data_IF_998180854493
#
_entry.id   IF_998180854493
#
_cell.length_a   1.000
_cell.length_b   1.000
_cell.length_c   1.000
_cell.angle_alpha   90.00
_cell.angle_beta   90.00
_cell.angle_gamma   90.00
#
_symmetry.space_group_name_H-M   'P 1'
#
loop_
_entity.id
_entity.type
_entity.pdbx_description
1 polymer ?
#
# COMPACT_ATOMS: atom_id res chain seq x y z
N UNK A 1 -60.07 70.11 3.52
CA UNK A 1 -60.39 69.04 3.75
C UNK A 1 -59.41 68.22 2.35
N UNK A 2 -58.00 67.97 2.33
CA UNK A 2 -56.91 67.84 1.25
C UNK A 2 -56.54 66.25 2.12
N UNK A 3 -56.88 65.68 0.87
CA UNK A 3 -56.27 63.91 0.68
C UNK A 3 -54.94 64.02 0.16
N UNK A 4 -53.85 63.87 0.97
CA UNK A 4 -52.56 63.91 0.28
C UNK A 4 -52.41 62.03 -0.10
N UNK A 5 -52.19 61.96 -1.12
CA UNK A 5 -52.01 61.42 -1.79
C UNK A 5 -50.29 60.40 -1.99
N UNK A 6 -49.94 59.65 -0.93
CA UNK A 6 -48.47 58.93 -0.72
C UNK A 6 -48.30 58.12 -1.98
N UNK A 7 -47.12 58.76 -2.56
CA UNK A 7 -46.85 57.99 -3.52
C UNK A 7 -45.53 56.63 -3.33
N UNK A 8 -45.87 55.50 -3.53
CA UNK A 8 -44.94 54.37 -3.48
C UNK A 8 -43.82 54.86 -3.85
N UNK A 9 -42.62 54.41 -2.97
CA UNK A 9 -41.24 54.74 -3.48
C UNK A 9 -40.77 53.04 -4.68
N UNK A 10 -39.95 53.60 -5.84
CA UNK A 10 -40.08 52.62 -7.25
C UNK A 10 -38.95 51.58 -6.31
N UNK A 11 -39.72 50.37 -7.17
CA UNK A 11 -39.10 48.86 -6.79
C UNK A 11 -37.77 49.32 -7.13
N UNK A 12 -36.42 48.62 -6.60
CA UNK A 12 -35.13 48.37 -7.24
C UNK A 12 -34.87 46.85 -7.71
N UNK A 13 -35.42 46.77 -9.12
CA UNK A 13 -34.79 45.56 -10.04
C UNK A 13 -33.57 45.18 -9.83
N UNK A 14 -33.95 44.14 -9.39
CA UNK A 14 -32.41 43.27 -8.53
C UNK A 14 -32.02 42.34 -10.00
N UNK A 15 -30.87 42.45 -10.73
CA UNK A 15 -30.55 42.09 -12.32
C UNK A 15 -30.50 40.33 -11.71
N UNK A 16 -31.44 39.43 -12.12
CA UNK A 16 -31.45 38.11 -12.28
C UNK A 16 -30.39 37.76 -12.79
N UNK A 17 -28.92 37.51 -12.37
CA UNK A 17 -27.52 36.79 -13.20
C UNK A 17 -28.31 35.41 -13.03
N UNK A 18 -28.82 34.64 -14.08
CA UNK A 18 -29.15 33.38 -14.18
C UNK A 18 -28.02 32.71 -14.64
N UNK A 19 -26.90 32.45 -14.30
CA UNK A 19 -25.31 31.74 -14.75
C UNK A 19 -26.04 30.46 -14.57
N UNK A 20 -26.23 30.18 -16.06
CA UNK A 20 -26.21 28.81 -16.35
C UNK A 20 -25.57 27.80 -15.70
N UNK A 21 -25.60 27.51 -14.46
CA UNK A 21 -25.43 26.11 -14.04
C UNK A 21 -25.42 24.93 -14.67
N UNK A 22 -24.68 24.59 -15.77
CA UNK A 22 -24.72 23.10 -16.22
C UNK A 22 -24.56 22.26 -14.79
N UNK A 23 -25.77 21.44 -14.86
CA UNK A 23 -26.79 20.52 -14.35
C UNK A 23 -26.00 19.35 -15.02
N UNK A 24 -24.29 18.96 -14.61
CA UNK A 24 -23.63 17.55 -15.06
C UNK A 24 -24.71 16.80 -15.26
N UNK A 25 -24.90 15.83 -15.73
CA UNK A 25 -26.04 15.16 -15.92
C UNK A 25 -25.44 14.21 -14.75
N UNK A 26 -25.74 13.51 -14.16
CA UNK A 26 -25.94 12.75 -12.84
C UNK A 26 -25.38 11.10 -14.04
N UNK A 27 -26.04 10.23 -15.15
CA UNK A 27 -25.21 9.98 -15.87
C UNK A 27 -23.82 10.16 -16.15
N UNK A 28 -23.25 11.19 -16.46
CA UNK A 28 -22.09 11.58 -16.66
C UNK A 28 -20.53 11.16 -15.41
N UNK A 29 -21.53 11.13 -14.48
CA UNK A 29 -21.23 11.06 -12.99
C UNK A 29 -20.67 9.81 -12.83
N UNK A 30 -21.77 8.78 -13.33
CA UNK A 30 -21.72 7.34 -13.35
C UNK A 30 -20.97 6.78 -14.65
N UNK A 31 -20.93 7.00 -15.65
CA UNK A 31 -19.84 6.82 -16.56
C UNK A 31 -18.11 7.10 -16.27
N UNK A 32 -17.82 6.36 -15.02
CA UNK A 32 -16.21 6.65 -14.87
C UNK A 32 -15.36 5.45 -15.56
N UNK A 33 -15.03 5.88 -16.64
CA UNK A 33 -14.36 4.55 -17.77
C UNK A 33 -13.59 3.97 -16.65
N UNK A 34 -13.09 3.01 -16.76
CA UNK A 34 -12.35 1.54 -16.23
C UNK A 34 -11.49 2.23 -15.14
N UNK A 35 -12.01 2.58 -13.87
CA UNK A 35 -11.08 2.59 -12.49
C UNK A 35 -10.82 1.18 -12.55
N UNK A 36 -9.36 0.70 -12.24
CA UNK A 36 -8.81 -0.52 -12.00
C UNK A 36 -8.62 -0.63 -10.27
N UNK A 37 -9.28 -0.09 -9.98
CA UNK A 37 -9.10 -0.16 -8.20
C UNK A 37 -9.71 -1.27 -8.09
N UNK A 38 -10.45 -2.53 -9.05
CA UNK A 38 -10.56 -3.62 -8.89
C UNK A 38 -9.40 -4.36 -8.54
N UNK A 39 -8.04 -3.92 -8.54
CA UNK A 39 -6.70 -4.46 -8.48
C UNK A 39 -6.13 -4.22 -7.03
N UNK A 40 -7.20 -3.21 -5.87
CA UNK A 40 -6.93 -2.99 -5.16
C UNK A 40 -7.37 -3.46 -4.14
N UNK A 41 -7.04 -4.45 -3.30
CA UNK A 41 -7.00 -5.50 -2.09
C UNK A 41 -6.26 -5.18 -0.65
N UNK A 42 -7.81 -4.94 -0.03
CA UNK A 42 -7.94 -4.47 1.59
C UNK A 42 -7.50 -5.64 2.17
N UNK A 43 -6.04 -5.62 3.48
CA UNK A 43 -6.17 -6.74 3.78
C UNK A 43 -5.68 -6.58 5.04
N UNK A 44 -6.93 -7.16 5.80
CA UNK A 44 -6.99 -6.69 7.72
C UNK A 44 -6.57 -7.88 8.01
N UNK A 45 -5.04 -7.34 9.36
CA UNK A 45 -4.15 -8.95 10.33
C UNK A 45 -5.27 -8.83 11.37
N UNK A 46 -5.68 -10.05 11.95
CA UNK A 46 -6.18 -10.13 13.35
C UNK A 46 -7.08 -9.31 13.53
N UNK A 47 -7.78 -8.74 12.58
CA UNK A 47 -8.83 -7.75 13.08
C UNK A 47 -9.70 -8.35 14.18
N UNK A 48 -10.01 -7.80 15.32
CA UNK A 48 -10.76 -7.92 16.86
C UNK A 48 -12.20 -7.73 16.56
N UNK A 49 -12.74 -6.52 16.04
CA UNK A 49 -14.14 -6.41 15.96
C UNK A 49 -14.38 -6.50 14.58
N UNK A 50 -15.90 -7.91 14.13
CA UNK A 50 -16.54 -8.45 13.36
C UNK A 50 -17.45 -7.38 12.64
N UNK A 51 -17.74 -5.99 13.57
CA UNK A 51 -18.25 -5.22 13.68
C UNK A 51 -17.50 -4.00 12.20
N UNK A 52 -16.38 -3.69 12.51
CA UNK A 52 -15.24 -2.96 11.97
C UNK A 52 -14.65 -3.71 10.67
N UNK A 53 -14.94 -5.21 10.30
CA UNK A 53 -14.57 -5.84 8.71
C UNK A 53 -15.98 -5.49 8.01
N UNK A 54 -17.13 -5.55 9.01
CA UNK A 54 -18.47 -5.29 7.80
C UNK A 54 -18.50 -3.73 7.54
N UNK A 55 -18.01 -2.82 8.58
CA UNK A 55 -18.10 -1.44 8.18
C UNK A 55 -16.76 -1.22 6.94
N UNK A 56 -15.74 -1.76 7.56
CA UNK A 56 -14.35 -1.64 6.14
C UNK A 56 -14.98 -2.34 5.20
N UNK A 57 -16.00 -3.38 4.89
CA UNK A 57 -16.78 -4.26 3.21
C UNK A 57 -17.55 -2.75 2.91
N UNK A 58 -18.47 -2.19 3.80
CA UNK A 58 -19.13 -1.31 3.37
C UNK A 58 -18.15 0.16 2.48
N UNK A 59 -17.40 0.82 3.56
CA UNK A 59 -15.98 1.90 3.05
C UNK A 59 -15.85 1.24 1.71
N UNK A 60 -15.24 0.16 1.09
CA UNK A 60 -14.47 -0.54 0.08
C UNK A 60 -15.88 -0.51 -0.93
N UNK A 61 -16.83 -0.83 -0.87
CA UNK A 61 -17.80 -0.73 -1.78
C UNK A 61 -17.88 0.73 -2.08
N UNK A 62 -18.53 1.51 -1.03
CA UNK A 62 -18.65 2.76 -1.54
C UNK A 62 -17.29 3.80 -2.18
N UNK A 63 -16.21 2.89 -2.45
CA UNK A 63 -15.19 3.73 -3.26
C UNK A 63 -14.97 2.33 -4.37
N UNK A 64 -15.91 1.70 -4.74
CA UNK A 64 -15.45 0.57 -5.88
C UNK A 64 -14.24 -0.58 -5.92
N UNK A 65 -13.86 -1.13 -4.34
CA UNK A 65 -12.92 -1.32 -4.10
C UNK A 65 -13.72 -3.36 -3.73
N UNK A 66 -13.49 -3.80 -4.11
CA UNK A 66 -13.86 -5.61 -3.91
C UNK A 66 -13.08 -6.51 -3.73
N UNK A 67 -11.81 -6.61 -2.90
CA UNK A 67 -10.84 -7.29 -2.88
C UNK A 67 -10.69 -7.44 -1.09
N UNK A 68 -11.44 -7.79 -0.80
CA UNK A 68 -10.82 -7.99 0.93
C UNK A 68 -10.31 -9.63 1.67
N UNK A 69 -10.08 -9.05 2.13
CA UNK A 69 -8.63 -10.44 2.59
C UNK A 69 -8.79 -10.34 4.25
N UNK A 70 -9.17 -11.62 4.92
CA UNK A 70 -8.62 -11.58 6.60
C UNK A 70 -7.28 -12.48 6.59
N UNK A 71 -7.02 -12.04 7.60
CA UNK A 71 -5.72 -12.68 8.27
C UNK A 71 -6.34 -12.77 9.56
N UNK A 72 -5.96 -14.31 10.09
CA UNK A 72 -6.14 -14.86 11.24
C UNK A 72 -7.45 -13.68 12.52
N UNK A 73 -8.47 -13.94 11.53
CA UNK A 73 -9.37 -12.72 12.48
C UNK A 73 -9.87 -13.61 13.76
N UNK A 74 -9.48 -12.69 14.85
CA UNK A 74 -9.88 -12.95 16.35
C UNK A 74 -11.29 -12.94 16.41
N UNK A 75 -12.34 -12.83 15.67
CA UNK A 75 -13.60 -12.85 15.91
C UNK A 75 -14.21 -14.53 15.49
N UNK A 76 -15.19 -15.22 16.12
CA UNK A 76 -15.56 -16.13 15.13
C UNK A 76 -16.84 -16.18 14.80
N UNK A 77 -17.77 -15.19 15.39
CA UNK A 77 -19.39 -14.87 14.81
C UNK A 77 -19.46 -13.99 13.53
N UNK A 78 -19.79 -14.27 12.53
CA UNK A 78 -19.90 -13.06 11.33
C UNK A 78 -21.25 -13.03 11.69
N UNK A 79 -21.92 -12.88 12.16
CA UNK A 79 -23.34 -11.84 12.47
C UNK A 79 -23.04 -10.43 12.19
N UNK A 80 -22.08 -10.01 13.24
CA UNK A 80 -22.09 -8.26 12.71
C UNK A 80 -21.20 -7.77 11.69
N UNK A 81 -20.36 -8.88 11.08
CA UNK A 81 -19.63 -8.58 9.38
C UNK A 81 -20.58 -8.34 8.79
N UNK A 82 -21.85 -9.06 8.80
CA UNK A 82 -22.93 -9.17 7.48
C UNK A 82 -23.62 -8.00 8.27
N UNK A 83 -24.35 -7.79 9.18
CA UNK A 83 -24.98 -6.73 9.54
C UNK A 83 -24.42 -5.15 9.56
N UNK A 84 -23.36 -5.29 9.56
CA UNK A 84 -22.51 -3.87 9.32
C UNK A 84 -21.72 -3.65 7.91
N UNK A 85 -21.96 -4.69 7.53
CA UNK A 85 -21.92 -4.45 5.70
C UNK A 85 -23.21 -4.16 4.45
N UNK A 86 -23.69 -3.33 5.66
CA UNK A 86 -24.95 -3.02 4.77
C UNK A 86 -24.76 -2.47 2.93
N UNK A 87 -25.83 -3.30 1.95
CA UNK A 87 -25.46 -3.30 1.15
C UNK A 87 -24.23 -3.99 -0.18
N UNK A 88 -23.36 -4.21 1.27
CA UNK A 88 -21.87 -4.74 0.48
C UNK A 88 -21.96 -6.23 0.69
N UNK A 89 -23.07 -6.64 1.08
CA UNK A 89 -23.19 -8.50 0.97
C UNK A 89 -22.42 -9.03 0.14
N UNK A 90 -21.77 -8.74 -1.30
CA UNK A 90 -21.08 -9.04 -2.10
C UNK A 90 -19.42 -9.08 -1.87
N UNK A 91 -19.18 -8.14 -1.27
CA UNK A 91 -18.10 -7.95 -1.00
C UNK A 91 -17.46 -8.57 0.37
N UNK A 92 -18.38 -8.97 1.07
CA UNK A 92 -18.52 -10.13 2.15
C UNK A 92 -18.49 -11.59 1.92
N UNK A 93 -19.21 -12.18 0.95
CA UNK A 93 -19.38 -13.03 -0.16
C UNK A 93 -18.12 -13.43 -0.44
N UNK A 94 -17.41 -12.72 -1.17
CA UNK A 94 -16.22 -12.84 -1.94
C UNK A 94 -15.03 -12.44 -0.82
N UNK A 95 -14.93 -12.35 0.17
CA UNK A 95 -13.84 -12.30 0.92
C UNK A 95 -13.27 -13.73 1.38
N UNK A 96 -12.02 -13.95 1.50
CA UNK A 96 -11.05 -14.50 1.56
C UNK A 96 -10.37 -14.53 3.35
N UNK A 97 -10.77 -15.76 3.84
CA UNK A 97 -9.64 -15.63 4.97
C UNK A 97 -8.34 -16.61 4.86
N UNK A 98 -7.10 -16.04 5.90
CA UNK A 98 -6.19 -17.03 4.76
C UNK A 98 -5.53 -16.96 6.74
N UNK A 99 -4.42 -17.73 6.61
CA UNK A 99 -3.72 -18.26 8.25
C UNK A 99 -2.11 -17.39 8.70
N UNK A 100 -1.99 -16.35 6.84
CA UNK A 100 -0.68 -15.33 7.61
C UNK A 100 -0.85 -14.65 6.46
N UNK A 101 0.29 -13.28 6.25
CA UNK A 101 0.17 -12.56 5.57
C UNK A 101 0.68 -12.76 4.32
N UNK A 102 1.47 -13.62 4.36
CA UNK A 102 2.54 -13.99 3.08
C UNK A 102 1.10 -14.02 1.83
N UNK A 103 0.46 -15.39 3.09
CA UNK A 103 -0.64 -15.70 1.75
C UNK A 103 -1.85 -14.68 0.66
N UNK A 104 -2.21 -13.63 2.08
CA UNK A 104 -2.39 -12.30 1.63
C UNK A 104 -2.22 -11.58 0.37
N UNK A 105 -0.82 -11.58 0.11
CA UNK A 105 -0.13 -10.65 -0.39
C UNK A 105 1.06 -11.10 -1.20
N UNK A 106 1.25 -12.60 -1.13
CA UNK A 106 1.70 -13.38 -2.73
C UNK A 106 1.69 -13.03 -3.94
N UNK A 107 0.47 -12.20 -4.44
CA UNK A 107 0.99 -11.99 -6.15
C UNK A 107 0.66 -10.79 -5.72
N UNK A 108 0.40 -9.68 -4.71
CA UNK A 108 0.75 -8.68 -5.06
C UNK A 108 1.86 -7.89 -5.53
N UNK A 109 2.02 -7.09 -6.22
CA UNK A 109 3.42 -5.82 -7.00
C UNK A 109 3.79 -5.16 -5.88
N UNK A 110 2.39 -4.40 -5.74
CA UNK A 110 2.51 -3.75 -3.86
C UNK A 110 2.34 -3.79 -2.85
N UNK A 111 2.90 -3.58 -1.88
CA UNK A 111 2.52 -3.90 -0.48
C UNK A 111 2.60 -2.70 0.68
N UNK A 112 1.39 -2.14 0.80
CA UNK A 112 1.59 -0.77 1.48
C UNK A 112 0.72 -1.07 3.04
N UNK A 113 1.48 -1.04 3.84
CA UNK A 113 1.13 -0.79 5.27
C UNK A 113 0.67 0.15 5.89
N UNK A 114 -0.34 0.15 6.88
CA UNK A 114 -0.71 1.53 7.24
C UNK A 114 -0.11 1.65 8.84
N UNK A 115 0.76 2.62 8.83
CA UNK A 115 1.03 3.33 10.22
C UNK A 115 0.26 4.53 10.77
N UNK A 116 0.46 4.96 12.02
CA UNK A 116 0.00 5.69 13.26
C UNK A 116 1.14 6.28 13.88
N UNK A 117 2.06 5.32 13.58
CA UNK A 117 3.02 5.58 14.86
C UNK A 117 4.83 5.59 13.81
N UNK A 118 5.68 6.47 14.06
CA UNK A 118 6.67 6.64 14.10
C UNK A 118 7.65 5.45 14.38
N UNK A 119 9.04 5.04 14.04
CA UNK A 119 10.07 4.57 14.27
C UNK A 119 10.94 4.14 13.60
N UNK A 120 12.23 3.25 14.54
CA UNK A 120 13.03 2.68 13.43
C UNK A 120 12.96 2.06 11.93
N UNK A 121 11.83 1.03 11.90
CA UNK A 121 11.16 0.43 11.04
C UNK A 121 10.05 1.13 10.32
N UNK A 122 9.26 2.10 10.97
CA UNK A 122 8.24 2.71 10.80
C UNK A 122 8.09 4.27 10.21
N UNK A 123 8.96 4.19 9.23
CA UNK A 123 9.27 5.81 8.29
C UNK A 123 8.35 5.53 7.42
N UNK A 124 6.70 6.01 7.13
CA UNK A 124 5.92 6.22 6.68
C UNK A 124 6.65 7.27 5.04
N UNK A 125 6.67 6.76 3.91
CA UNK A 125 6.70 7.06 2.92
C UNK A 125 6.33 8.33 2.40
N UNK A 126 4.93 8.48 2.81
CA UNK A 126 3.87 9.32 2.64
C UNK A 126 2.18 9.32 3.49
N UNK A 127 1.56 10.24 3.27
CA UNK A 127 0.32 10.28 3.88
C UNK A 127 -0.43 9.47 2.67
N UNK A 128 -2.17 9.05 3.07
CA UNK A 128 -2.54 8.37 2.24
C UNK A 128 -3.03 9.46 0.52
N UNK A 129 -2.84 10.65 0.76
CA UNK A 129 -3.38 11.59 -0.19
C UNK A 129 -2.40 11.51 -0.86
N UNK A 130 -0.88 12.24 -0.59
CA UNK A 130 0.32 11.89 -1.27
C UNK A 130 0.45 10.68 -1.79
N UNK A 131 0.32 9.64 -1.40
CA UNK A 131 0.75 8.19 -1.79
C UNK A 131 -0.73 7.89 -3.16
N UNK A 132 -1.82 8.25 -2.80
CA UNK A 132 -2.83 7.64 -3.67
C UNK A 132 -2.58 7.84 -5.19
N UNK A 133 -2.06 9.02 -5.89
CA UNK A 133 -2.22 8.85 -7.60
C UNK A 133 -1.01 7.79 -7.41
N UNK A 134 0.14 7.43 -7.15
CA UNK A 134 1.21 6.23 -7.12
C UNK A 134 0.72 4.94 -7.18
N UNK A 135 -0.34 4.69 -6.13
CA UNK A 135 -1.40 3.75 -5.94
C UNK A 135 -1.91 3.25 -7.12
N UNK A 136 -2.89 4.50 -7.25
CA UNK A 136 -3.65 4.28 -8.31
C UNK A 136 -2.88 3.77 -9.80
N UNK A 137 -1.77 4.47 -10.07
CA UNK A 137 -0.83 4.41 -11.02
C UNK A 137 -1.18 2.80 -11.52
N UNK A 138 -0.01 2.33 -10.27
CA UNK A 138 0.79 0.80 -9.62
C UNK A 138 -0.64 -0.12 -9.77
N UNK A 139 -1.79 0.31 -10.07
CA UNK A 139 -2.70 -0.62 -9.67
C UNK A 139 -3.40 -0.86 -11.13
N UNK A 140 -3.35 -0.27 -12.15
CA UNK A 140 -3.06 -0.20 -13.30
C UNK A 140 -2.91 -1.67 -13.64
N UNK A 141 -1.43 -2.35 -13.28
CA UNK A 141 -0.43 -3.23 -13.81
C UNK A 141 -0.57 -4.60 -13.07
N UNK A 142 -0.95 -4.26 -11.87
CA UNK A 142 -0.30 -4.89 -10.54
C UNK A 142 -1.55 -4.91 -9.17
N UNK A 143 -1.52 -5.83 -8.66
CA UNK A 143 -2.57 -5.98 -7.49
C UNK A 143 -1.39 -4.92 -6.37
N UNK A 144 -2.20 -3.96 -5.95
CA UNK A 144 -1.91 -3.33 -4.74
C UNK A 144 -2.68 -3.73 -3.37
N UNK A 145 -1.75 -4.26 -2.64
CA UNK A 145 -2.32 -4.81 -1.12
C UNK A 145 -1.82 -3.50 -0.24
N UNK A 146 -3.37 -2.96 0.38
CA UNK A 146 -3.42 -2.14 1.53
C UNK A 146 -3.77 -3.14 2.74
N UNK A 147 -2.27 -3.08 3.49
CA UNK A 147 -2.56 -3.84 4.49
C UNK A 147 -2.89 -2.91 5.97
N UNK A 148 -4.05 -3.23 6.46
CA UNK A 148 -3.91 -3.04 7.73
C UNK A 148 -3.45 -3.87 8.92
N UNK A 149 -3.46 -3.11 10.02
CA UNK A 149 -3.06 -4.06 11.28
C UNK A 149 -4.35 -4.04 12.63
N UNK A 150 -4.21 -4.88 13.44
CA UNK A 150 -5.09 -5.02 14.19
C UNK A 150 -4.96 -3.76 14.90
N UNK A 151 -6.71 -3.26 15.91
CA UNK A 151 -6.93 -2.53 16.31
C UNK A 151 -6.06 -2.06 17.99
N UNK A 152 -5.79 -3.02 18.15
CA UNK A 152 -5.24 -2.65 19.65
C UNK A 152 -3.49 -1.67 19.63
N UNK A 153 -2.93 -2.76 18.53
CA UNK A 153 -1.42 -2.77 18.08
C UNK A 153 -0.71 -1.92 16.92
N UNK A 154 -1.65 -2.20 15.93
CA UNK A 154 -1.38 -1.89 14.31
C UNK A 154 -0.65 -3.10 13.96
N UNK A 155 0.11 -3.03 13.20
CA UNK A 155 1.27 -4.11 12.51
C UNK A 155 2.34 -4.15 12.82
N UNK A 156 2.90 -5.19 13.52
CA UNK A 156 4.31 -5.68 14.49
C UNK A 156 5.00 -5.69 12.91
N UNK A 157 5.93 -6.03 13.82
CA UNK A 157 7.37 -5.35 12.70
C UNK A 157 7.43 -7.12 12.03
N UNK A 158 6.89 -7.70 12.21
CA UNK A 158 6.85 -8.96 11.20
C UNK A 158 5.91 -8.60 10.07
N UNK A 159 4.82 -8.24 10.55
CA UNK A 159 3.78 -7.51 9.23
C UNK A 159 4.31 -6.62 8.27
N UNK A 160 5.12 -6.15 9.06
CA UNK A 160 6.10 -4.72 7.83
C UNK A 160 6.77 -5.11 7.09
N UNK A 161 7.54 -6.06 7.44
CA UNK A 161 8.01 -7.38 6.61
C UNK A 161 7.93 -7.12 5.38
N UNK A 162 6.46 -7.78 5.18
CA UNK A 162 5.92 -7.85 4.16
C UNK A 162 6.06 -6.72 3.13
N UNK A 163 5.54 -5.27 3.71
CA UNK A 163 5.41 -3.71 3.31
C UNK A 163 6.57 -3.56 2.55
N UNK A 164 6.05 -3.53 1.28
CA UNK A 164 7.31 -2.50 1.00
C UNK A 164 7.44 -1.03 0.71
N UNK A 165 5.81 -0.23 1.29
CA UNK A 165 5.97 1.06 1.67
C UNK A 165 5.24 1.13 2.68
N UNK A 166 5.33 2.32 3.33
CA UNK A 166 3.98 2.71 4.80
C UNK A 166 3.69 3.74 4.28
N UNK A 167 2.25 3.89 4.82
CA UNK A 167 1.84 4.95 4.35
C UNK A 167 1.36 5.75 6.19
N UNK A 168 0.60 6.88 6.27
CA UNK A 168 0.22 7.18 7.38
C UNK A 168 -1.19 8.23 6.84
N UNK A 169 -2.23 7.94 8.11
CA UNK A 169 -3.24 9.18 7.99
C UNK A 169 -3.09 9.90 8.74
N UNK A 170 -2.52 11.00 8.57
CA UNK A 170 -2.70 12.84 9.61
C UNK A 170 -3.74 12.90 10.15
N UNK A 171 -3.91 12.60 11.55
CA UNK A 171 -4.81 12.85 12.61
C UNK A 171 -3.71 13.95 13.59
N UNK A 172 -4.91 14.13 15.04
CA UNK A 172 -4.61 15.07 15.77
C UNK A 172 -3.70 14.30 16.71
N UNK A 173 -2.33 15.25 17.10
CA UNK A 173 -0.96 14.34 17.74
C UNK A 173 -1.28 14.02 19.12
N UNK A 174 -2.98 14.56 19.58
CA UNK A 174 -3.25 13.87 21.12
C UNK A 174 -4.22 13.10 20.81
N UNK A 175 -4.60 12.59 19.32
CA UNK A 175 -5.27 11.16 19.53
C UNK A 175 -4.92 10.48 17.82
N UNK A 176 -3.86 10.19 17.86
CA UNK A 176 -3.62 9.62 16.46
C UNK A 176 -3.99 8.55 16.01
N UNK A 177 -4.47 7.77 16.82
CA UNK A 177 -4.70 6.39 16.19
C UNK A 177 -6.43 6.31 16.10
N UNK A 178 -6.45 5.60 14.37
CA UNK A 178 -7.97 5.63 13.96
C UNK A 178 -8.49 5.07 14.29
N UNK A 179 -9.96 4.33 14.54
CA UNK A 179 -10.66 3.41 14.22
C UNK A 179 -10.48 2.19 13.09
N UNK A 180 -10.37 1.07 13.13
CA UNK A 180 -10.14 0.34 11.71
C UNK A 180 -10.62 0.81 10.60
N UNK A 181 -12.10 0.78 10.51
CA UNK A 181 -12.97 1.49 9.43
C UNK A 181 -12.91 3.01 8.87
N UNK A 182 -12.55 3.38 10.05
CA UNK A 182 -12.27 4.48 9.64
C UNK A 182 -11.27 4.95 9.26
N UNK A 183 -9.96 4.21 9.49
CA UNK A 183 -8.90 4.05 8.68
C UNK A 183 -8.65 3.85 7.05
N UNK A 184 -9.69 2.78 6.79
CA UNK A 184 -9.69 1.86 5.96
C UNK A 184 -10.79 3.01 4.99
N UNK A 185 -11.73 3.41 4.97
CA UNK A 185 -12.19 4.56 4.67
C UNK A 185 -12.05 5.90 3.83
N UNK A 186 -10.75 6.53 4.94
CA UNK A 186 -9.96 7.64 4.23
C UNK A 186 -9.13 6.47 3.16
N UNK A 187 -8.33 5.73 3.41
CA UNK A 187 -7.29 5.10 2.77
C UNK A 187 -8.17 4.81 1.11
N UNK A 188 -9.53 4.06 1.33
CA UNK A 188 -10.28 4.07 0.10
C UNK A 188 -10.98 5.52 -0.62
N UNK A 189 -11.05 6.04 0.37
CA UNK A 189 -11.60 7.38 -0.26
C UNK A 189 -10.29 8.21 -0.61
N UNK A 190 -9.20 8.50 -0.61
CA UNK A 190 -7.96 9.57 -1.67
C UNK A 190 -7.80 8.49 -2.62
N UNK A 191 -8.18 7.25 -2.59
CA UNK A 191 -7.68 6.21 -3.70
C UNK A 191 -8.95 6.50 -4.65
N UNK A 192 -9.94 6.73 -4.55
CA UNK A 192 -10.91 7.10 -5.38
C UNK A 192 -11.02 8.35 -5.97
N UNK A 193 -10.44 8.82 -5.32
CA UNK A 193 -10.43 10.77 -5.31
C UNK A 193 -9.15 10.71 -6.63
N UNK A 194 -8.00 10.04 -6.38
CA UNK A 194 -7.04 9.89 -7.20
C UNK A 194 -7.32 9.17 -8.72
N UNK A 195 -8.08 8.03 -8.21
CA UNK A 195 -8.39 7.56 -9.82
C UNK A 195 -9.39 8.24 -10.35
N UNK A 196 -10.20 9.18 -9.59
CA UNK A 196 -11.19 10.04 -10.87
C UNK A 196 -10.23 11.52 -11.37
N UNK A 197 -9.47 11.43 -10.75
CA UNK A 197 -8.61 12.75 -11.26
C UNK A 197 -7.64 12.36 -11.99
N UNK A 198 -6.78 11.27 -12.63
CA UNK A 198 -6.04 10.45 -13.26
C UNK A 198 -6.77 10.23 -14.72
N UNK A 199 -6.30 10.73 -15.88
CA UNK A 199 -6.59 10.26 -17.15
C UNK A 199 -6.24 8.74 -16.89
N UNK A 200 -6.27 8.00 -18.08
CA UNK A 200 -6.52 6.77 -18.69
C UNK A 200 -4.96 7.11 -19.09
N UNK A 201 -3.77 6.53 -17.91
CA UNK A 201 -2.52 6.68 -18.16
C UNK A 201 -1.83 5.11 -19.06
N UNK A 202 -1.01 5.22 -19.84
CA UNK A 202 -0.45 3.97 -20.45
C UNK A 202 -0.39 3.10 -18.76
N UNK A 203 -0.15 2.09 -19.28
CA UNK A 203 0.15 0.66 -18.65
C UNK A 203 1.57 0.88 -17.61
N UNK A 204 1.76 0.85 -16.41
CA UNK A 204 2.94 1.03 -15.66
C UNK A 204 3.61 -0.18 -15.72
N UNK A 205 4.77 -0.34 -15.52
CA UNK A 205 5.61 -1.19 -15.24
C UNK A 205 4.58 -2.54 -13.95
N UNK A 206 5.50 -3.16 -14.54
CA UNK A 206 4.80 -4.89 -13.63
C UNK A 206 5.78 -5.52 -12.88
N UNK A 207 5.79 -4.96 -11.59
CA UNK A 207 6.32 -5.59 -10.22
C UNK A 207 6.67 -7.01 -10.25
N UNK A 208 7.86 -7.17 -9.45
CA UNK A 208 7.91 -8.23 -9.22
C UNK A 208 6.54 -8.81 -7.87
N UNK A 209 6.11 -9.66 -7.70
CA UNK A 209 5.78 -10.47 -7.02
C UNK A 209 5.96 -10.27 -5.60
N UNK A 210 5.53 -10.39 -4.45
CA UNK A 210 5.83 -10.04 -3.42
C UNK A 210 6.62 -11.48 -2.29
N UNK A 211 5.81 -12.65 -2.79
CA UNK A 211 6.81 -13.85 -2.72
C UNK A 211 8.34 -14.02 -3.02
N UNK A 212 8.53 -13.22 -4.47
CA UNK A 212 9.84 -13.49 -4.87
C UNK A 212 10.56 -12.19 -4.70
N UNK A 213 10.31 -10.89 -4.22
CA UNK A 213 10.79 -9.92 -2.99
C UNK A 213 11.40 -10.50 -1.90
N UNK A 214 10.32 -11.20 -0.79
CA UNK A 214 10.66 -12.10 0.33
C UNK A 214 11.75 -13.20 0.06
N UNK A 215 11.58 -13.69 -0.92
CA UNK A 215 12.38 -15.18 -1.50
C UNK A 215 14.21 -14.13 -1.90
N UNK A 216 13.85 -12.90 -2.20
CA UNK A 216 15.59 -12.00 -2.36
C UNK A 216 15.93 -11.90 -1.52
N UNK A 217 14.79 -11.13 -0.24
CA UNK A 217 15.55 -10.88 1.04
C UNK A 217 15.89 -11.67 1.80
N UNK A 218 15.19 -13.28 1.89
CA UNK A 218 15.58 -13.92 2.75
C UNK A 218 17.31 -14.83 1.92
N UNK A 219 17.59 -14.90 0.96
CA UNK A 219 18.91 -15.04 -0.18
C UNK A 219 19.92 -13.96 0.36
N UNK A 220 19.31 -12.81 0.24
CA UNK A 220 20.16 -11.96 0.68
C UNK A 220 20.93 -11.96 1.80
N UNK A 221 19.65 -11.96 2.89
CA UNK A 221 19.96 -12.20 4.76
C UNK A 221 21.32 -13.11 4.74
N UNK A 222 21.25 -14.14 4.04
CA UNK A 222 22.20 -15.44 3.90
C UNK A 222 23.22 -15.10 3.72
N UNK A 223 23.31 -14.43 2.43
CA UNK A 223 24.73 -14.04 1.72
C UNK A 223 25.61 -13.20 2.73
N UNK A 224 24.77 -12.29 3.18
CA UNK A 224 24.94 -10.94 3.98
C UNK A 224 25.80 -11.46 5.30
N UNK A 225 25.09 -12.39 6.05
CA UNK A 225 25.63 -13.03 7.31
C UNK A 225 26.74 -13.74 6.92
N UNK A 226 27.08 -14.22 5.95
CA UNK A 226 28.17 -15.25 5.51
C UNK A 226 29.28 -14.96 5.64
N UNK A 227 29.18 -13.59 5.07
CA UNK A 227 30.26 -12.22 4.34
C UNK A 227 30.42 -11.59 6.09
N UNK A 228 29.95 -11.78 7.34
CA UNK A 228 29.96 -11.09 7.85
C UNK A 228 29.54 -9.48 8.23
N UNK A 229 28.67 -9.11 7.32
CA UNK A 229 28.01 -7.72 6.78
C UNK A 229 26.66 -7.13 7.96
N UNK A 230 26.31 -8.78 7.81
CA UNK A 230 25.04 -8.76 9.02
C UNK A 230 25.39 -9.39 10.25
N UNK A 231 25.17 -8.73 11.78
CA UNK A 231 25.38 -9.49 12.78
C UNK A 231 24.32 -10.61 13.18
N UNK A 232 24.65 -11.10 13.52
CA UNK A 232 23.93 -12.83 13.77
C UNK A 232 22.37 -12.49 15.05
N UNK A 233 23.09 -11.33 15.64
CA UNK A 233 22.21 -11.32 16.96
C UNK A 233 21.17 -10.55 16.22
N UNK A 234 21.26 -9.08 15.62
CA UNK A 234 20.09 -8.63 15.05
C UNK A 234 20.34 -8.18 13.23
N UNK A 235 20.24 -9.14 12.31
CA UNK A 235 19.98 -9.46 11.06
C UNK A 235 19.63 -8.39 11.02
N UNK A 236 17.87 -7.88 11.27
CA UNK A 236 17.20 -7.62 10.48
C UNK A 236 16.91 -5.89 10.71
N UNK A 237 17.90 -5.24 11.16
CA UNK A 237 18.42 -3.62 11.27
C UNK A 237 18.83 -3.72 10.19
N UNK A 238 19.89 -3.82 9.44
CA UNK A 238 20.22 -3.19 7.88
C UNK A 238 19.20 -3.97 6.68
N UNK A 239 18.71 -5.02 7.24
CA UNK A 239 17.83 -5.24 6.26
C UNK A 239 16.69 -4.79 5.87
N UNK A 240 15.80 -4.05 6.62
CA UNK A 240 14.82 -3.00 6.79
C UNK A 240 14.90 -1.82 6.17
N UNK A 241 16.62 -1.14 6.07
CA UNK A 241 16.86 -0.18 5.13
C UNK A 241 16.93 -0.55 3.96
N UNK A 242 17.89 -1.99 3.91
CA UNK A 242 17.24 -2.26 2.21
C UNK A 242 15.99 -2.67 1.56
N UNK A 243 15.07 -3.16 2.47
CA UNK A 243 13.68 -3.34 2.50
C UNK A 243 12.88 -1.64 1.89
N UNK A 244 13.67 -0.96 2.82
CA UNK A 244 13.04 0.55 2.37
C UNK A 244 13.27 1.17 0.91
N UNK A 245 14.45 1.14 0.47
CA UNK A 245 15.30 1.67 -0.45
C UNK A 245 14.94 1.09 -1.47
N UNK A 246 14.59 -0.29 -1.85
CA UNK A 246 14.45 -1.27 -2.63
C UNK A 246 12.54 -0.97 -3.32
N UNK A 247 12.00 -1.33 -1.55
CA UNK A 247 10.76 -1.14 -2.18
C UNK A 247 10.42 0.47 -2.24
N UNK A 248 10.84 1.27 -2.28
CA UNK A 248 10.76 3.04 -3.09
C UNK A 248 10.85 2.92 -4.49
N UNK A 249 11.67 2.18 -5.03
CA UNK A 249 11.95 1.58 -6.27
C UNK A 249 10.96 0.88 -7.25
N UNK A 250 10.96 0.23 -6.20
CA UNK A 250 9.74 -1.24 -7.09
C UNK A 250 10.59 -1.59 -8.04
N UNK A 251 10.71 -3.34 -7.90
CA UNK A 251 11.17 -4.21 -8.43
C UNK A 251 10.44 -4.74 -9.34
N UNK A 252 11.03 -5.54 -10.99
CA UNK A 252 10.42 -5.87 -11.96
C UNK A 252 10.96 -7.54 -11.50
N UNK A 253 10.41 -7.85 -12.34
CA UNK A 253 11.09 -9.77 -12.33
C UNK A 253 12.66 -9.78 -12.53
N UNK A 254 13.03 -9.15 -13.16
CA UNK A 254 14.14 -8.80 -14.14
C UNK A 254 15.01 -8.18 -12.55
N UNK A 255 14.75 -7.69 -12.06
CA UNK A 255 15.93 -6.72 -11.37
C UNK A 255 15.82 -7.89 -10.03
N UNK A 256 14.58 -8.57 -9.44
CA UNK A 256 14.79 -9.69 -8.35
C UNK A 256 15.60 -10.58 -9.12
N UNK A 257 15.62 -11.13 -10.16
CA UNK A 257 17.05 -11.92 -10.92
C UNK A 257 18.36 -11.76 -10.87
N UNK A 258 18.16 -10.56 -11.48
CA UNK A 258 19.63 -9.92 -11.23
C UNK A 258 20.64 -9.48 -10.00
N UNK A 259 19.42 -9.97 -9.02
CA UNK A 259 20.14 -9.62 -7.38
C UNK A 259 20.02 -10.83 -6.33
N UNK A 260 19.20 -11.83 -6.61
CA UNK A 260 19.28 -13.46 -6.40
C UNK A 260 21.01 -13.67 -7.51
N UNK A 261 21.36 -13.19 -8.68
CA UNK A 261 22.79 -13.66 -9.30
C UNK A 261 23.48 -12.87 -8.16
N UNK A 262 23.39 -11.77 -7.44
CA UNK A 262 24.35 -11.09 -6.19
C UNK A 262 24.34 -11.87 -5.45
N UNK A 263 23.22 -11.99 -4.79
CA UNK A 263 23.35 -12.80 -3.61
C UNK A 263 24.43 -13.87 -3.76
N UNK A 264 23.78 -14.93 -4.72
CA UNK A 264 24.75 -16.40 -5.14
C UNK A 264 26.04 -16.08 -5.23
N UNK A 265 26.43 -15.03 -5.41
CA UNK A 265 27.80 -14.66 -6.32
C UNK A 265 28.75 -14.33 -4.79
N UNK A 266 27.69 -13.79 -3.73
CA UNK A 266 28.38 -13.08 -2.52
C UNK A 266 28.16 -14.22 -1.79
N UNK A 267 27.43 -15.49 -1.70
CA UNK A 267 27.42 -16.46 -1.13
C UNK A 267 29.01 -17.54 -1.35
N UNK A 268 29.13 -17.64 -3.10
CA UNK A 268 30.14 -18.24 -3.53
C UNK A 268 31.68 -17.55 -2.94
N UNK A 269 31.90 -16.44 -3.56
CA UNK A 269 32.90 -15.46 -2.67
C UNK A 269 32.71 -16.09 -0.84
N UNK A 270 32.71 -16.02 -0.22
CA UNK A 270 32.05 -16.21 1.30
C UNK A 270 32.34 -17.67 1.35
N UNK A 271 32.00 -18.68 0.98
CA UNK A 271 32.69 -19.90 0.47
C UNK A 271 33.84 -20.24 0.52
N UNK A 272 34.85 -19.24 -0.07
CA UNK A 272 36.11 -19.39 -0.26
C UNK A 272 36.49 -19.43 -2.07
N UNK A 273 35.45 -19.31 -2.86
CA UNK A 273 35.59 -18.85 -3.99
C UNK A 273 36.43 -17.61 -4.55
N UNK A 274 36.85 -16.89 -4.15
CA UNK A 274 38.32 -15.91 -4.05
C UNK A 274 39.25 -16.46 -4.21
N UNK A 275 39.65 -17.68 -3.65
CA UNK A 275 40.61 -18.83 -3.99
C UNK A 275 40.87 -19.10 -5.45
N UNK A 276 39.55 -19.32 -6.07
CA UNK A 276 39.45 -20.02 -7.34
C UNK A 276 39.71 -18.74 -8.23
N UNK A 277 39.48 -17.42 -7.98
CA UNK A 277 39.46 -16.26 -8.78
C UNK A 277 41.06 -16.03 -8.90
N UNK A 278 41.15 -15.70 -7.88
CA UNK A 278 43.16 -16.04 -7.39
C UNK A 278 44.11 -16.82 -8.19
N UNK A 279 43.90 -17.68 -8.17
CA UNK A 279 44.76 -19.35 -9.11
C UNK A 279 44.26 -18.35 -10.78
N UNK A 280 42.98 -18.30 -10.95
CA UNK A 280 42.80 -18.12 -12.64
C UNK A 280 43.36 -16.89 -12.57
N UNK A 281 43.36 -15.75 -12.19
CA UNK A 281 44.07 -14.16 -12.30
C UNK A 281 45.78 -14.54 -12.78
N UNK A 282 46.14 -15.35 -11.19
CA UNK A 282 47.84 -15.97 -12.04
C UNK A 282 47.59 -16.49 -12.71
N UNK A 283 47.40 -17.54 -13.14
CA UNK A 283 47.42 -18.36 -14.56
C UNK A 283 47.10 -17.58 -15.99
N UNK A 284 46.04 -16.48 -15.65
CA UNK A 284 45.71 -15.34 -17.08
C UNK A 284 47.04 -14.28 -16.80
N UNK A 285 48.02 -14.53 -16.11
CA UNK A 285 49.13 -13.14 -16.25
C UNK A 285 48.48 -12.10 -15.74
N UNK A 286 47.55 -11.73 -14.95
CA UNK A 286 46.43 -10.66 -14.47
C UNK A 286 47.12 -10.29 -12.76
N UNK A 287 48.18 -9.53 -13.00
CA UNK A 287 49.04 -9.09 -11.75
C UNK A 287 47.68 -8.47 -10.78
N UNK A 288 47.55 -8.83 -9.58
CA UNK A 288 46.84 -8.32 -8.49
C UNK A 288 46.88 -6.81 -8.55
N UNK A 289 46.21 -6.34 -8.13
CA UNK A 289 46.32 -4.63 -7.34
C UNK A 289 47.07 -4.93 -6.61
N UNK A 290 48.17 -4.20 -6.14
CA UNK A 290 48.48 -4.35 -4.59
C UNK A 290 47.40 -3.67 -3.73
N UNK A 291 47.88 -4.71 -2.26
CA UNK A 291 46.48 -4.68 -1.40
C UNK A 291 47.48 -2.84 -0.67
N UNK A 292 46.23 -2.59 -0.72
CA UNK A 292 46.21 -0.86 -0.19
C UNK A 292 45.78 -1.55 1.75
N UNK A 293 46.94 -1.14 2.92
CA UNK A 293 46.83 -1.27 3.90
C UNK A 293 45.73 -0.24 4.35
#
# INVERSE_FOLDING_TARGET
>A
MSRRSGSLPPRISIPTVVGSVRLVQEEELLKTPGMKLENCRVVLVRPAGAANVGAVARAMKNMGLHQLVLVQPRFRNRFWVRAMAVHAGDVVARMRVVDNLADAVADAGLVVGTTSRAGLYRTPLGSARELAPRLVAAAQSNVVALVFGPEDHGLSNEDIKWCHQLLTIPASPEYPSLNLAQAAMVVCYELFLAAQAQPQSELGPRWAPARDVEFLFQRLRDAFLRIGYLHPQNPDHILFAFRRILGRAGLEERDVKILLGLARQIEWYGDGGWRILQEKQREAGVTAAPEKR
#
